data_IF_542467477747
#
_entry.id   IF_542467477747
#
_cell.length_a   1.000
_cell.length_b   1.000
_cell.length_c   1.000
_cell.angle_alpha   90.00
_cell.angle_beta   90.00
_cell.angle_gamma   90.00
#
_symmetry.space_group_name_H-M   'P 1'
#
loop_
_entity.id
_entity.type
_entity.pdbx_description
1 polymer ?
#
# COMPACT_ATOMS: atom_id res chain seq x y z
N UNK A 1 10.09 6.00 9.57
CA UNK A 1 11.20 5.33 10.86
C UNK A 1 10.13 4.49 11.61
N UNK A 2 9.78 5.23 12.60
CA UNK A 2 9.12 4.65 13.76
C UNK A 2 7.56 4.07 13.60
N UNK A 3 7.11 4.14 12.55
CA UNK A 3 5.83 3.94 12.27
C UNK A 3 5.95 2.86 10.83
N UNK A 4 6.34 1.74 10.67
CA UNK A 4 6.43 0.59 9.45
C UNK A 4 5.43 -0.46 9.87
N UNK A 5 4.97 -0.82 8.89
CA UNK A 5 4.72 -2.31 9.06
C UNK A 5 5.29 -3.36 8.28
N UNK A 6 4.68 -4.60 9.09
CA UNK A 6 5.11 -5.84 8.36
C UNK A 6 4.21 -6.51 8.04
N UNK A 7 4.39 -7.01 6.50
CA UNK A 7 3.01 -7.38 6.26
C UNK A 7 3.94 -9.16 5.84
N UNK A 8 3.37 -10.03 5.94
CA UNK A 8 3.39 -11.75 5.59
C UNK A 8 2.50 -12.04 3.86
N UNK A 9 2.93 -12.04 3.03
CA UNK A 9 2.29 -12.51 1.65
C UNK A 9 2.71 -13.42 1.30
N UNK A 10 1.78 -14.18 0.78
CA UNK A 10 1.57 -15.58 0.63
C UNK A 10 1.31 -15.71 -0.81
N UNK A 11 2.49 -16.42 -2.11
CA UNK A 11 2.59 -16.47 -3.48
C UNK A 11 2.40 -17.91 -3.61
N UNK A 12 1.58 -18.23 -4.41
CA UNK A 12 1.28 -19.62 -4.70
C UNK A 12 1.31 -19.81 -6.39
N UNK A 13 1.52 -21.03 -6.63
CA UNK A 13 1.65 -21.51 -8.24
C UNK A 13 0.97 -22.77 -8.08
N UNK A 14 -0.21 -22.67 -8.56
CA UNK A 14 -0.63 -24.55 -9.24
C UNK A 14 -0.04 -25.08 -9.66
N UNK A 15 0.15 -26.31 -9.92
CA UNK A 15 1.20 -27.41 -10.26
C UNK A 15 0.12 -27.85 -10.91
N UNK A 16 0.09 -28.33 -11.99
CA UNK A 16 -1.26 -29.09 -12.67
C UNK A 16 -0.78 -29.84 -14.08
N UNK A 17 -1.32 -30.78 -14.38
CA UNK A 17 -0.85 -31.27 -15.59
C UNK A 17 0.14 -30.48 -16.71
N UNK A 18 -0.90 -29.16 -16.99
CA UNK A 18 -0.03 -28.00 -17.61
C UNK A 18 0.97 -27.12 -17.52
N UNK A 19 0.90 -27.03 -15.89
CA UNK A 19 2.05 -25.96 -15.41
C UNK A 19 3.08 -26.60 -15.13
N UNK A 20 4.59 -26.58 -15.58
CA UNK A 20 5.55 -27.33 -14.97
C UNK A 20 6.59 -26.41 -13.84
N UNK A 21 6.66 -26.50 -12.95
CA UNK A 21 8.06 -25.91 -12.27
C UNK A 21 9.30 -26.70 -12.43
N UNK A 22 10.69 -25.64 -12.65
CA UNK A 22 11.88 -25.93 -12.76
C UNK A 22 12.97 -25.31 -13.41
N UNK A 23 13.84 -24.49 -12.64
CA UNK A 23 14.41 -23.92 -13.20
C UNK A 23 15.60 -24.25 -14.75
N UNK A 24 15.82 -25.83 -14.48
CA UNK A 24 16.69 -26.21 -16.02
C UNK A 24 15.64 -26.07 -16.92
N UNK A 25 14.32 -26.40 -16.86
CA UNK A 25 13.09 -26.61 -18.12
C UNK A 25 12.93 -24.90 -18.93
N UNK A 26 12.92 -23.82 -17.63
CA UNK A 26 12.35 -22.56 -17.44
C UNK A 26 13.58 -22.16 -18.39
N UNK A 27 14.37 -21.95 -17.98
CA UNK A 27 15.78 -21.39 -18.81
C UNK A 27 15.92 -21.82 -20.16
N UNK A 28 15.60 -23.05 -20.50
CA UNK A 28 15.49 -23.33 -21.99
C UNK A 28 14.63 -23.07 -22.64
N UNK A 29 13.41 -22.84 -22.07
CA UNK A 29 12.54 -22.06 -23.18
C UNK A 29 12.52 -20.27 -23.39
N UNK A 30 12.83 -19.68 -21.73
CA UNK A 30 13.29 -18.33 -21.91
C UNK A 30 14.36 -18.12 -21.36
N UNK A 31 15.40 -18.15 -21.97
CA UNK A 31 17.02 -18.00 -22.06
C UNK A 31 16.67 -16.75 -21.63
N UNK A 32 17.80 -16.00 -20.94
CA UNK A 32 18.34 -14.43 -20.64
C UNK A 32 17.13 -13.77 -20.30
N UNK A 33 15.75 -14.08 -20.00
CA UNK A 33 15.07 -13.52 -18.96
C UNK A 33 15.61 -12.85 -17.83
N UNK A 34 15.99 -13.75 -16.80
CA UNK A 34 16.67 -13.37 -15.79
C UNK A 34 18.26 -13.68 -15.62
N UNK A 35 18.76 -12.32 -14.75
CA UNK A 35 20.46 -12.74 -14.67
C UNK A 35 20.63 -13.99 -13.71
N UNK A 36 21.78 -14.47 -14.31
CA UNK A 36 22.56 -15.44 -13.34
C UNK A 36 22.43 -15.08 -12.18
N UNK A 37 22.79 -13.86 -11.43
CA UNK A 37 22.76 -13.51 -10.17
C UNK A 37 20.72 -14.55 -9.36
N UNK A 38 20.23 -13.26 -10.18
CA UNK A 38 18.74 -13.68 -9.76
C UNK A 38 18.59 -15.47 -9.69
N UNK A 39 19.00 -15.90 -10.90
CA UNK A 39 18.80 -17.34 -10.79
C UNK A 39 19.76 -18.36 -9.80
N UNK A 40 20.58 -17.91 -9.05
CA UNK A 40 21.07 -18.48 -8.08
C UNK A 40 20.45 -18.44 -6.44
N UNK A 41 19.51 -17.61 -6.68
CA UNK A 41 18.51 -17.22 -5.10
C UNK A 41 17.69 -18.18 -5.63
N UNK A 42 17.89 -19.04 -6.80
CA UNK A 42 16.58 -19.93 -6.41
C UNK A 42 17.22 -21.45 -6.34
N UNK A 43 16.48 -22.60 -6.27
CA UNK A 43 16.76 -23.96 -6.17
C UNK A 43 16.81 -24.48 -7.59
N UNK A 44 16.98 -26.13 -7.25
CA UNK A 44 17.22 -26.78 -8.46
C UNK A 44 15.48 -26.62 -9.11
N UNK A 45 14.70 -26.73 -8.34
CA UNK A 45 13.02 -26.90 -9.30
C UNK A 45 12.86 -25.48 -9.28
N UNK A 46 13.56 -24.56 -8.97
CA UNK A 46 13.20 -23.06 -9.54
C UNK A 46 12.19 -22.04 -8.44
N UNK A 47 12.78 -22.73 -7.46
CA UNK A 47 11.58 -21.66 -6.22
C UNK A 47 13.01 -20.94 -5.44
N UNK A 48 12.68 -19.66 -4.97
CA UNK A 48 13.26 -18.84 -4.00
C UNK A 48 14.00 -19.60 -2.62
N UNK A 49 15.12 -19.97 -2.17
CA UNK A 49 15.40 -20.05 -1.20
C UNK A 49 14.95 -19.46 -0.22
N UNK A 50 14.77 -19.84 1.32
CA UNK A 50 14.21 -19.85 2.10
C UNK A 50 15.65 -18.50 2.76
N UNK A 51 15.57 -17.18 3.23
CA UNK A 51 16.60 -16.38 3.97
C UNK A 51 16.55 -15.04 2.88
N UNK A 52 16.35 -15.64 1.38
CA UNK A 52 16.61 -14.72 0.51
C UNK A 52 15.32 -13.68 0.11
N UNK A 53 17.04 -12.45 0.09
CA UNK A 53 16.02 -11.10 0.01
C UNK A 53 16.06 -10.78 -1.44
N UNK A 54 14.30 -10.26 -1.64
CA UNK A 54 13.63 -10.26 -3.27
C UNK A 54 13.52 -8.95 -3.60
N UNK A 55 13.60 -8.23 -4.17
CA UNK A 55 13.15 -6.98 -5.06
C UNK A 55 12.07 -7.15 -5.57
N UNK A 56 11.56 -6.04 -6.11
CA UNK A 56 10.30 -5.76 -7.27
C UNK A 56 10.82 -6.59 -8.57
N UNK A 57 9.98 -7.37 -9.06
CA UNK A 57 10.27 -8.28 -10.54
C UNK A 57 11.43 -9.15 -10.17
N UNK A 58 11.62 -9.74 -9.23
CA UNK A 58 12.47 -11.38 -8.83
C UNK A 58 11.45 -12.10 -9.04
N UNK A 59 11.87 -13.26 -9.20
CA UNK A 59 11.12 -14.55 -9.42
C UNK A 59 10.87 -15.31 -8.15
N UNK A 60 9.91 -15.49 -7.50
CA UNK A 60 9.65 -16.47 -6.68
C UNK A 60 9.66 -17.50 -6.81
N UNK A 61 8.81 -18.11 -8.19
CA UNK A 61 8.57 -19.41 -8.06
C UNK A 61 8.39 -19.36 -9.84
N UNK A 62 9.80 -20.02 -10.64
CA UNK A 62 9.44 -20.40 -11.88
C UNK A 62 8.85 -21.62 -12.73
N UNK A 63 7.16 -20.69 -13.19
CA UNK A 63 6.49 -22.01 -13.59
C UNK A 63 6.00 -21.64 -15.52
N UNK A 64 6.05 -22.83 -16.20
CA UNK A 64 5.32 -22.80 -17.54
C UNK A 64 4.38 -23.73 -17.22
N UNK A 65 3.55 -22.85 -18.14
CA UNK A 65 2.13 -22.99 -18.27
C UNK A 65 2.16 -23.66 -20.31
N UNK A 66 2.21 -25.08 -20.35
CA UNK A 66 1.38 -25.49 -21.60
C UNK A 66 0.24 -24.73 -22.36
N UNK A 67 0.59 -24.11 -23.22
CA UNK A 67 -0.05 -23.55 -24.78
C UNK A 67 -1.08 -24.57 -24.93
N UNK A 68 -2.71 -24.14 -24.95
CA UNK A 68 -3.70 -25.23 -25.57
C UNK A 68 -3.67 -24.91 -27.84
N UNK A 69 -3.03 -25.82 -27.71
CA UNK A 69 -3.07 -25.54 -29.12
C UNK A 69 -4.37 -25.40 -30.02
N UNK A 70 -4.27 -24.09 -30.45
CA UNK A 70 -5.59 -23.30 -30.93
C UNK A 70 -5.13 -24.47 -32.15
N UNK A 71 -6.60 -24.74 -33.53
CA UNK A 71 -7.03 -25.66 -34.27
C UNK A 71 -6.39 -24.94 -35.55
N UNK A 72 -5.73 -23.60 -35.50
CA UNK A 72 -6.06 -23.14 -36.86
C UNK A 72 -4.50 -22.07 -36.74
N UNK A 73 -3.28 -23.22 -36.14
CA UNK A 73 -1.80 -22.22 -36.61
C UNK A 73 -0.89 -23.91 -36.76
N UNK A 74 -0.36 -23.99 -37.68
CA UNK A 74 0.60 -25.27 -38.02
C UNK A 74 1.21 -24.96 -37.20
N UNK A 75 2.04 -25.54 -36.32
CA UNK A 75 2.95 -26.21 -35.36
C UNK A 75 4.28 -27.00 -36.36
N UNK A 76 4.86 -26.80 -36.55
CA UNK A 76 5.90 -27.50 -36.70
C UNK A 76 6.41 -28.57 -35.75
N UNK A 77 6.14 -30.04 -35.90
CA UNK A 77 6.51 -31.02 -35.23
C UNK A 77 7.50 -30.62 -34.22
N UNK A 78 7.15 -30.72 -32.75
CA UNK A 78 8.29 -30.42 -31.72
C UNK A 78 8.50 -29.85 -30.79
N UNK A 79 8.09 -28.47 -30.92
CA UNK A 79 7.70 -27.36 -29.88
C UNK A 79 6.43 -27.40 -29.37
N UNK A 80 5.95 -28.04 -28.60
CA UNK A 80 5.13 -27.75 -27.39
C UNK A 80 5.60 -26.09 -26.98
N UNK A 81 4.80 -25.49 -27.27
CA UNK A 81 4.43 -23.81 -26.99
C UNK A 81 3.90 -23.52 -25.60
N UNK A 82 5.24 -22.94 -24.48
CA UNK A 82 4.93 -23.01 -23.37
C UNK A 82 4.55 -21.27 -23.07
N UNK A 83 3.87 -20.98 -22.02
CA UNK A 83 3.71 -19.60 -21.76
C UNK A 83 4.41 -19.38 -20.48
N UNK A 84 4.87 -18.52 -20.21
CA UNK A 84 5.30 -18.13 -18.31
C UNK A 84 4.10 -17.96 -17.58
N UNK A 85 4.49 -18.75 -16.37
CA UNK A 85 3.75 -18.81 -15.63
C UNK A 85 4.51 -18.27 -13.90
N UNK A 86 5.54 -17.87 -14.14
CA UNK A 86 6.36 -17.30 -13.42
C UNK A 86 5.79 -16.22 -12.30
N UNK A 87 5.88 -16.95 -11.05
CA UNK A 87 5.20 -16.00 -9.70
C UNK A 87 6.44 -15.16 -9.70
N UNK A 88 6.51 -13.49 -9.74
CA UNK A 88 7.32 -12.76 -9.24
C UNK A 88 6.85 -11.92 -8.02
N UNK A 89 7.65 -11.53 -7.65
CA UNK A 89 7.34 -10.57 -6.29
C UNK A 89 6.93 -9.17 -6.93
N UNK A 90 5.86 -8.72 -6.77
CA UNK A 90 5.11 -7.89 -7.30
C UNK A 90 4.75 -6.62 -6.30
N UNK A 91 6.10 -6.30 -4.98
CA UNK A 91 5.75 -5.07 -4.21
C UNK A 91 6.98 -4.50 -4.39
N UNK A 92 6.62 -2.69 -4.43
CA UNK A 92 7.89 -1.95 -4.14
C UNK A 92 9.05 -2.37 -2.97
N UNK A 93 8.57 -2.64 -2.00
CA UNK A 93 8.93 -2.86 -0.92
C UNK A 93 9.79 -4.43 -0.83
N UNK A 94 11.36 -4.34 -0.46
CA UNK A 94 11.95 -5.45 -0.51
C UNK A 94 11.64 -6.59 0.38
N UNK A 95 11.38 -7.94 -0.40
CA UNK A 95 10.54 -8.50 0.63
C UNK A 95 11.85 -9.57 1.34
N UNK A 96 11.76 -10.19 2.61
CA UNK A 96 12.55 -11.52 2.63
C UNK A 96 11.73 -12.63 2.93
N UNK A 97 12.41 -13.86 2.48
CA UNK A 97 11.78 -15.33 2.14
C UNK A 97 11.96 -15.85 3.59
N UNK A 98 10.54 -15.94 4.54
CA UNK A 98 10.53 -16.41 5.65
C UNK A 98 10.36 -18.24 5.20
N UNK A 99 9.91 -18.94 4.55
CA UNK A 99 9.19 -19.69 4.40
C UNK A 99 9.09 -19.98 3.15
N UNK A 100 9.10 -21.54 2.74
CA UNK A 100 8.69 -22.17 1.42
C UNK A 100 7.96 -23.79 1.59
N UNK A 101 6.49 -23.43 1.47
CA UNK A 101 5.79 -24.76 2.00
C UNK A 101 5.68 -25.60 0.35
N UNK A 102 5.75 -26.89 0.45
CA UNK A 102 5.36 -27.61 -0.68
C UNK A 102 3.72 -28.19 -0.45
N UNK A 103 2.71 -27.65 -0.88
CA UNK A 103 1.70 -28.32 -0.82
C UNK A 103 0.99 -29.39 -1.76
N UNK A 104 -0.05 -29.80 -1.58
CA UNK A 104 -0.59 -30.68 -2.63
C UNK A 104 -0.95 -30.31 -3.89
N UNK A 105 -1.42 -28.80 -4.31
CA UNK A 105 -1.28 -28.11 -5.35
C UNK A 105 -0.11 -27.53 -5.65
N UNK A 106 0.99 -27.59 -5.13
CA UNK A 106 2.14 -26.51 -5.62
C UNK A 106 2.48 -26.06 -4.34
N UNK A 107 3.89 -25.01 -4.98
CA UNK A 107 4.65 -24.59 -3.62
C UNK A 107 4.02 -23.35 -3.87
N UNK A 108 3.92 -22.98 -2.27
CA UNK A 108 3.89 -21.66 -1.36
C UNK A 108 4.67 -20.85 -0.98
N UNK A 109 5.21 -19.46 -1.24
CA UNK A 109 6.45 -18.95 -0.75
C UNK A 109 5.93 -17.98 0.06
N UNK A 110 6.17 -18.11 0.98
CA UNK A 110 5.92 -16.81 2.02
C UNK A 110 7.27 -15.43 2.23
N UNK A 111 6.60 -14.40 2.13
CA UNK A 111 7.53 -13.59 1.93
C UNK A 111 6.71 -12.27 3.06
N UNK A 112 7.88 -11.80 4.16
CA UNK A 112 7.64 -11.23 4.85
C UNK A 112 8.66 -9.81 4.26
N UNK A 113 7.66 -8.82 4.24
CA UNK A 113 8.32 -7.49 3.75
C UNK A 113 8.05 -6.10 4.57
N UNK A 114 8.84 -5.37 5.08
CA UNK A 114 8.74 -3.87 6.16
C UNK A 114 8.15 -3.16 4.73
N UNK A 115 6.97 -2.61 5.21
CA UNK A 115 6.84 -1.02 4.67
C UNK A 115 6.48 0.00 5.45
N UNK A 116 7.47 0.71 5.25
CA UNK A 116 7.79 2.32 5.93
C UNK A 116 6.49 2.98 5.44
N UNK A 117 6.02 4.16 6.79
CA UNK A 117 4.92 4.93 6.26
C UNK A 117 5.58 5.79 5.40
N UNK A 118 4.17 5.66 4.45
CA UNK A 118 4.15 7.30 3.59
C UNK A 118 3.66 8.26 2.96
N UNK A 119 3.54 9.08 2.38
CA UNK A 119 2.25 10.23 2.11
C UNK A 119 0.81 8.97 1.58
N UNK A 120 0.11 9.46 1.92
CA UNK A 120 -1.02 8.71 1.24
C UNK A 120 -1.56 7.60 2.20
N UNK A 121 -0.79 7.24 3.12
CA UNK A 121 -1.14 6.12 4.17
C UNK A 121 -2.22 6.51 5.00
N UNK A 122 -3.10 5.36 5.44
CA UNK A 122 -4.33 5.59 6.39
C UNK A 122 -3.73 5.19 7.96
N UNK A 123 -4.05 6.15 8.17
CA UNK A 123 -3.44 6.11 10.25
C UNK A 123 -5.03 5.29 11.24
N UNK A 124 -5.09 5.05 11.92
CA UNK A 124 -6.26 5.00 12.85
C UNK A 124 -5.85 4.79 14.53
N UNK A 125 -6.36 5.49 15.23
CA UNK A 125 -6.42 5.40 16.33
C UNK A 125 -7.12 4.23 17.02
N UNK A 126 -7.29 4.21 18.53
CA UNK A 126 -8.42 3.36 19.15
C UNK A 126 -9.84 4.16 18.76
N UNK A 127 -10.41 4.47 18.87
CA UNK A 127 -11.47 5.30 19.23
C UNK A 127 -12.31 5.49 17.61
N UNK A 128 -11.72 5.09 16.95
CA UNK A 128 -12.66 5.13 15.27
C UNK A 128 -12.08 6.14 14.58
N UNK A 129 -11.13 7.48 15.39
CA UNK A 129 -10.67 8.23 14.54
C UNK A 129 -9.46 7.78 13.50
N UNK A 130 -9.69 8.29 11.91
CA UNK A 130 -8.82 7.42 11.12
C UNK A 130 -7.99 8.71 10.23
N UNK A 131 -7.37 9.19 9.45
CA UNK A 131 -6.82 10.11 8.85
C UNK A 131 -6.02 9.50 7.94
N UNK A 132 -5.25 10.03 6.81
CA UNK A 132 -4.31 9.98 5.81
C UNK A 132 -2.91 11.16 6.06
N UNK A 133 -1.68 10.65 5.71
CA UNK A 133 -0.43 10.76 6.14
C UNK A 133 -0.23 12.32 5.14
N UNK A 134 -0.13 13.41 5.51
CA UNK A 134 -0.62 14.15 4.16
C UNK A 134 1.17 14.90 3.79
N UNK A 135 2.22 14.74 4.67
CA UNK A 135 3.31 14.71 4.59
C UNK A 135 4.41 14.02 5.21
N UNK A 136 5.01 13.96 5.65
CA UNK A 136 6.61 13.41 6.00
C UNK A 136 7.60 14.12 6.54
N UNK A 137 7.49 14.65 7.47
CA UNK A 137 8.67 15.90 7.73
C UNK A 137 9.61 14.82 8.27
N UNK A 138 11.48 15.93 7.98
CA UNK A 138 12.31 15.33 8.80
C UNK A 138 12.35 15.68 10.24
N UNK A 139 13.30 14.77 11.08
CA UNK A 139 13.00 15.30 12.88
C UNK A 139 13.82 16.48 12.95
N UNK A 140 14.69 17.24 11.74
CA UNK A 140 14.99 18.28 12.22
C UNK A 140 13.86 19.81 11.85
N UNK A 141 13.10 19.31 11.29
CA UNK A 141 11.78 20.32 10.47
C UNK A 141 10.78 20.10 11.63
N UNK A 142 11.16 18.67 12.43
CA UNK A 142 9.07 18.45 13.15
C UNK A 142 9.39 19.57 14.24
N UNK A 143 8.24 20.03 14.43
CA UNK A 143 8.32 20.61 16.16
C UNK A 143 8.00 19.56 17.01
N UNK A 144 9.05 20.21 17.97
CA UNK A 144 9.85 19.32 19.30
C UNK A 144 9.26 20.17 20.45
N UNK A 145 9.31 19.23 21.35
CA UNK A 145 9.20 19.70 22.88
C UNK A 145 9.99 20.50 23.52
N UNK A 146 9.16 21.28 24.79
CA UNK A 146 10.55 22.15 25.64
C UNK A 146 11.89 21.34 25.92
N UNK A 147 12.40 19.84 25.94
CA UNK A 147 12.98 18.96 25.90
C UNK A 147 14.07 18.62 24.64
N UNK A 148 13.44 19.30 23.42
CA UNK A 148 14.22 19.07 22.11
C UNK A 148 13.76 17.64 21.61
N UNK A 149 12.81 17.19 22.56
CA UNK A 149 12.23 15.61 21.60
C UNK A 149 11.41 16.03 20.34
N UNK A 150 11.82 15.71 18.99
CA UNK A 150 10.52 16.08 17.79
C UNK A 150 9.58 15.10 17.90
N UNK A 151 7.83 15.53 17.56
CA UNK A 151 6.76 14.82 17.95
C UNK A 151 6.68 13.88 16.84
N UNK A 152 6.17 12.59 17.12
CA UNK A 152 6.32 11.62 16.22
C UNK A 152 4.87 11.98 14.61
N UNK A 153 4.16 12.16 15.14
CA UNK A 153 3.07 12.64 14.66
C UNK A 153 2.01 14.23 14.81
N UNK A 154 2.20 14.74 13.88
CA UNK A 154 0.60 16.00 14.40
C UNK A 154 -0.63 15.70 13.26
N UNK A 155 -1.51 16.17 14.56
CA UNK A 155 -2.68 15.74 14.43
C UNK A 155 -3.55 17.21 13.72
N UNK A 156 -4.21 17.11 12.39
CA UNK A 156 -5.59 18.13 12.63
C UNK A 156 -6.58 18.19 13.84
N UNK A 157 -6.50 19.43 14.86
CA UNK A 157 -7.51 19.17 16.10
C UNK A 157 -8.61 19.25 15.61
N UNK A 158 -9.37 19.89 14.24
CA UNK A 158 -10.93 20.01 14.29
C UNK A 158 -10.97 18.31 13.96
N UNK A 159 -10.72 17.78 13.83
CA UNK A 159 -10.97 16.54 13.77
C UNK A 159 -11.53 15.56 14.87
N UNK A 160 -11.10 15.82 16.40
CA UNK A 160 -11.79 16.18 17.41
C UNK A 160 -12.96 16.41 17.37
N UNK A 161 -13.20 17.23 17.81
CA UNK A 161 -14.47 18.40 17.38
C UNK A 161 -15.67 18.04 16.48
N UNK A 162 -15.33 17.94 15.43
CA UNK A 162 -16.41 17.29 14.47
C UNK A 162 -16.95 15.92 14.87
N UNK A 163 -16.28 15.01 14.96
CA UNK A 163 -16.37 13.60 15.29
C UNK A 163 -16.90 13.42 16.79
N UNK A 164 -16.84 14.73 17.61
CA UNK A 164 -17.26 14.63 18.49
C UNK A 164 -16.51 13.38 19.51
N UNK A 165 -15.33 13.07 19.90
CA UNK A 165 -14.84 12.13 20.19
C UNK A 165 -13.92 12.39 21.14
N UNK A 166 -14.02 13.29 22.57
CA UNK A 166 -13.29 13.33 23.44
C UNK A 166 -12.22 12.54 24.22
N UNK A 167 -12.85 11.63 23.82
CA UNK A 167 -11.82 9.96 24.45
C UNK A 167 -10.61 10.02 23.80
N UNK A 168 -10.33 10.78 22.78
CA UNK A 168 -8.81 10.97 21.90
C UNK A 168 -7.90 11.92 23.10
N UNK A 169 -8.55 12.82 23.25
CA UNK A 169 -8.11 13.50 24.50
C UNK A 169 -7.71 13.04 25.77
N UNK A 170 -8.28 12.78 26.36
CA UNK A 170 -8.17 11.68 27.74
C UNK A 170 -7.12 10.52 27.55
N UNK A 171 -7.38 10.01 26.29
CA UNK A 171 -6.00 9.06 25.93
C UNK A 171 -4.71 9.73 25.96
N UNK A 172 -4.91 10.65 24.74
CA UNK A 172 -3.35 11.63 25.23
C UNK A 172 -2.98 12.33 26.37
N UNK A 173 -3.91 12.37 27.30
CA UNK A 173 -3.41 13.27 28.71
C UNK A 173 -2.52 11.98 29.26
N UNK A 174 -3.77 10.93 29.60
CA UNK A 174 -3.30 9.84 29.99
C UNK A 174 -1.77 9.38 29.74
N UNK A 175 -1.94 9.09 28.36
CA UNK A 175 -0.54 8.36 27.95
C UNK A 175 0.39 9.52 27.96
N UNK A 176 0.45 10.88 28.62
CA UNK A 176 1.34 11.39 29.33
C UNK A 176 2.07 11.55 30.61
N UNK A 177 0.52 10.84 31.17
CA UNK A 177 0.93 10.35 33.36
C UNK A 177 1.58 8.97 32.73
N UNK A 178 1.60 8.18 31.64
CA UNK A 178 1.84 6.87 32.10
C UNK A 178 3.31 6.97 31.81
N UNK A 179 3.36 7.52 30.51
CA UNK A 179 4.91 8.15 29.96
C UNK A 179 5.88 8.29 31.87
N UNK A 180 4.85 9.00 32.06
CA UNK A 180 5.81 9.42 33.77
C UNK A 180 6.26 8.45 34.55
N UNK A 181 5.13 8.30 34.43
CA UNK A 181 4.91 6.85 35.64
C UNK A 181 5.39 5.70 35.44
N UNK A 182 6.43 5.09 33.74
CA UNK A 182 6.64 3.95 33.44
C UNK A 182 5.49 3.23 33.16
N UNK A 183 4.37 3.18 33.45
CA UNK A 183 3.54 2.10 33.74
C UNK A 183 2.31 2.30 32.83
N UNK A 184 1.82 1.57 32.38
CA UNK A 184 0.65 1.84 31.58
C UNK A 184 -1.07 1.94 32.61
N UNK A 185 -1.44 2.73 32.14
CA UNK A 185 -2.87 3.41 33.06
C UNK A 185 -3.87 2.46 32.36
N UNK A 186 -4.48 2.01 33.11
CA UNK A 186 -6.26 0.75 32.54
C UNK A 186 -7.52 1.56 33.38
N UNK A 187 -7.98 1.68 32.72
CA UNK A 187 -9.57 2.34 32.39
C UNK A 187 -10.65 1.59 32.44
N UNK A 188 -11.41 1.48 33.44
CA UNK A 188 -12.42 0.65 33.08
C UNK A 188 -13.71 1.05 32.33
N UNK A 189 -14.29 0.35 31.01
CA UNK A 189 -15.14 0.64 30.35
C UNK A 189 -16.38 0.99 30.88
N UNK A 190 -17.30 1.94 30.15
CA UNK A 190 -18.37 2.43 30.57
C UNK A 190 -18.71 2.59 32.30
N UNK A 191 -17.75 2.95 32.75
CA UNK A 191 -18.16 3.48 33.86
C UNK A 191 -18.55 5.18 34.08
N UNK A 192 -20.00 4.87 34.35
CA UNK A 192 -20.96 6.44 34.40
C UNK A 192 -20.89 6.93 35.27
N UNK A 193 -20.45 6.42 36.32
CA UNK A 193 -19.97 6.85 37.72
C UNK A 193 -19.32 8.32 37.53
N UNK A 194 -18.38 7.88 36.59
CA UNK A 194 -17.08 9.07 36.61
C UNK A 194 -17.04 10.17 35.34
N UNK A 195 -16.85 11.64 36.35
CA UNK A 195 -16.63 12.22 34.86
C UNK A 195 -15.20 11.74 34.66
N UNK A 196 -15.05 11.46 33.40
CA UNK A 196 -13.90 10.98 32.72
C UNK A 196 -13.13 12.36 32.77
N UNK A 197 -13.31 13.55 32.08
CA UNK A 197 -12.23 14.78 31.94
C UNK A 197 -11.88 15.43 33.60
N UNK A 198 -12.92 15.44 34.38
CA UNK A 198 -12.50 15.92 35.74
C UNK A 198 -11.35 15.08 36.25
N UNK A 199 -11.32 13.74 36.04
CA UNK A 199 -10.73 12.66 36.60
C UNK A 199 -9.09 12.54 36.00
N UNK A 200 -9.16 12.77 34.52
CA UNK A 200 -7.80 12.91 33.96
C UNK A 200 -7.27 14.57 33.97
N UNK A 201 -8.04 15.29 34.38
CA UNK A 201 -7.33 16.71 34.66
C UNK A 201 -6.91 16.31 36.31
N UNK A 202 -7.37 15.79 36.93
CA UNK A 202 -7.33 15.30 38.65
C UNK A 202 -5.67 14.79 38.49
N UNK A 203 -5.85 13.64 38.20
CA UNK A 203 -4.56 12.71 37.69
C UNK A 203 -3.19 13.37 37.23
N UNK A 204 -3.80 14.36 36.13
CA UNK A 204 -2.62 14.79 35.50
C UNK A 204 -2.27 16.32 37.04
N UNK A 205 -3.04 16.82 37.81
CA UNK A 205 -2.74 17.75 39.01
C UNK A 205 -1.62 16.82 39.41
N UNK A 206 -2.05 15.34 40.14
CA UNK A 206 -1.23 14.79 40.93
C UNK A 206 -0.46 14.27 40.79
N UNK A 207 0.50 14.51 39.33
CA UNK A 207 1.61 14.23 38.79
C UNK A 207 2.44 15.67 38.36
N UNK A 208 1.67 16.92 38.89
CA UNK A 208 2.31 17.93 38.35
C UNK A 208 2.37 18.04 36.89
N UNK A 209 1.51 17.62 36.03
CA UNK A 209 1.41 17.75 34.42
C UNK A 209 0.72 18.49 33.96
N UNK A 210 0.89 19.42 33.32
CA UNK A 210 0.01 20.52 32.73
C UNK A 210 -0.59 19.80 31.25
N UNK A 211 -2.17 19.54 31.31
CA UNK A 211 -2.88 19.37 29.81
C UNK A 211 -2.56 19.76 28.83
N UNK A 212 -1.62 20.99 28.69
CA UNK A 212 -1.15 21.83 27.57
C UNK A 212 0.58 21.75 27.81
N UNK A 213 1.22 22.42 26.39
CA UNK A 213 2.50 22.71 26.68
C UNK A 213 2.68 23.47 25.81
N UNK A 214 3.80 23.80 25.54
CA UNK A 214 4.59 24.99 25.04
C UNK A 214 5.93 24.05 24.00
N UNK A 215 5.56 24.71 22.63
CA UNK A 215 6.29 23.79 21.72
C UNK A 215 7.34 24.66 20.66
N UNK A 216 7.99 24.11 20.39
CA UNK A 216 9.18 25.11 19.59
C UNK A 216 8.70 24.47 17.90
N UNK A 217 8.66 25.54 17.03
CA UNK A 217 8.59 24.80 15.34
C UNK A 217 9.80 25.99 14.97
N UNK A 218 11.12 24.28 14.40
CA UNK A 218 11.85 25.01 14.66
C UNK A 218 12.22 25.58 12.68
N UNK A 219 10.98 25.03 11.82
CA UNK A 219 11.25 26.19 10.57
C UNK A 219 10.69 27.70 11.17
N UNK A 220 10.55 27.96 12.35
CA UNK A 220 9.53 29.49 12.20
C UNK A 220 10.31 30.26 13.71
N UNK A 221 11.45 29.50 14.26
CA UNK A 221 12.51 29.62 15.56
C UNK A 221 11.20 30.19 16.55
N UNK A 222 9.71 30.00 16.83
CA UNK A 222 8.83 30.29 16.97
C UNK A 222 8.46 29.37 18.11
N UNK A 223 7.66 30.13 19.46
CA UNK A 223 7.59 29.40 20.38
C UNK A 223 5.96 29.21 20.43
N UNK A 224 5.39 28.26 20.35
CA UNK A 224 3.77 27.84 20.26
C UNK A 224 3.26 27.39 21.52
N UNK A 225 2.48 28.01 22.04
CA UNK A 225 2.11 28.00 23.43
C UNK A 225 0.21 26.72 23.00
N UNK A 226 0.67 27.01 24.33
CA UNK A 226 -0.78 26.20 24.91
C UNK A 226 -1.08 24.71 23.85
N UNK A 227 -0.12 24.00 23.44
CA UNK A 227 -0.46 22.91 22.59
C UNK A 227 -1.14 21.83 23.27
N UNK A 228 -2.40 20.96 23.39
CA UNK A 228 -2.18 19.83 23.91
C UNK A 228 -1.05 18.54 22.96
N UNK A 229 -0.29 18.14 24.05
CA UNK A 229 0.61 16.91 23.95
C UNK A 229 0.86 15.89 24.57
N UNK A 230 1.13 14.82 24.10
CA UNK A 230 0.96 13.44 24.69
C UNK A 230 1.03 12.14 23.90
N UNK A 231 1.19 11.00 24.51
CA UNK A 231 1.19 9.47 24.07
C UNK A 231 -0.32 9.31 23.37
N UNK A 232 -0.45 8.74 22.47
CA UNK A 232 -1.26 7.86 21.82
C UNK A 232 -1.10 6.28 21.32
N UNK A 233 -2.06 5.56 20.85
CA UNK A 233 -1.87 4.38 20.58
C UNK A 233 -2.10 4.51 18.44
N UNK A 234 -1.10 4.23 17.65
CA UNK A 234 -1.81 4.36 16.73
C UNK A 234 -1.56 3.19 15.25
N UNK A 235 -2.10 2.34 14.82
CA UNK A 235 -2.12 1.91 13.64
C UNK A 235 -2.16 2.02 12.34
N UNK A 236 -1.09 1.63 11.91
CA UNK A 236 -0.61 1.58 10.07
C UNK A 236 -2.38 1.17 9.37
N UNK A 237 -3.57 1.25 8.71
CA UNK A 237 -4.30 0.58 8.26
C UNK A 237 -3.79 -0.18 6.91
N UNK A 238 -4.28 -1.33 6.19
CA UNK A 238 -3.98 -1.88 5.16
C UNK A 238 -4.25 -1.03 3.79
N UNK A 239 -5.05 0.52 3.98
CA UNK A 239 -4.81 1.41 3.34
C UNK A 239 -3.81 1.59 2.91
N UNK A 240 -2.99 1.46 1.90
CA UNK A 240 -1.45 1.61 1.55
C UNK A 240 -1.99 3.00 0.51
N UNK A 241 -1.04 3.79 0.20
CA UNK A 241 -1.15 4.41 -1.20
C UNK A 241 -0.74 3.62 -2.35
N UNK A 242 0.05 3.25 -2.30
CA UNK A 242 0.46 1.84 -3.26
C UNK A 242 -0.88 0.86 -3.67
N UNK A 243 -1.51 0.57 -2.37
CA UNK A 243 -2.98 -0.27 -2.73
C UNK A 243 -3.53 0.38 -3.12
N UNK A 244 -3.86 1.59 -3.46
CA UNK A 244 -4.87 2.62 -4.20
C UNK A 244 -4.45 3.21 -5.44
N UNK A 245 -2.93 3.06 -5.78
CA UNK A 245 -2.63 3.37 -7.17
C UNK A 245 -2.79 2.19 -8.14
N UNK A 246 -3.30 2.66 -9.32
CA UNK A 246 -3.28 1.29 -10.12
C UNK A 246 -2.06 2.10 -11.99
N UNK A 247 -2.31 1.19 -12.46
CA UNK A 247 -1.24 0.94 -13.62
C UNK A 247 -1.79 -0.06 -14.35
N UNK A 248 -2.76 0.55 -15.78
CA UNK A 248 -2.54 -0.45 -16.35
C UNK A 248 -2.01 -0.62 -17.98
N UNK A 249 -2.13 -1.95 -18.69
CA UNK A 249 -1.86 -1.49 -20.43
C UNK A 249 -3.49 -1.85 -21.07
N UNK A 250 -2.82 -2.67 -22.24
CA UNK A 250 -4.35 -3.35 -22.60
C UNK A 250 -4.62 -4.59 -21.88
N UNK A 251 -5.53 -4.17 -21.24
CA UNK A 251 -6.14 -5.67 -20.19
C UNK A 251 -7.84 -5.72 -20.66
N UNK A 252 -8.10 -6.87 -19.75
CA UNK A 252 -9.87 -6.73 -19.75
C UNK A 252 -10.63 -5.84 -20.00
N UNK A 253 -11.51 -6.09 -20.78
CA UNK A 253 -12.99 -4.86 -20.99
C UNK A 253 -14.39 -5.42 -20.40
N UNK A 254 -15.30 -5.52 -20.14
CA UNK A 254 -16.34 -5.76 -19.74
C UNK A 254 -17.51 -5.81 -20.91
N UNK A 255 -18.32 -6.76 -20.97
CA UNK A 255 -19.13 -6.56 -22.27
C UNK A 255 -19.91 -5.05 -22.57
N UNK A 256 -19.91 -4.24 -21.52
CA UNK A 256 -20.13 -2.60 -22.40
C UNK A 256 -18.60 -1.60 -22.94
N UNK A 257 -17.41 -2.41 -23.03
CA UNK A 257 -16.69 -1.66 -23.13
C UNK A 257 -15.90 -0.94 -22.37
N UNK A 258 -16.15 -0.95 -21.31
CA UNK A 258 -15.84 -0.35 -19.69
C UNK A 258 -14.48 -1.24 -19.12
N UNK A 259 -13.32 -0.45 -18.92
CA UNK A 259 -12.01 -1.20 -18.37
C UNK A 259 -12.96 -2.28 -17.15
N UNK A 260 -11.92 -3.86 -17.22
CA UNK A 260 -12.90 -4.23 -16.23
C UNK A 260 -11.96 -3.79 -14.76
N UNK A 261 -12.58 -4.35 -13.44
CA UNK A 261 -12.04 -3.58 -12.39
C UNK A 261 -11.56 -5.25 -11.51
N UNK A 262 -10.46 -4.60 -10.41
CA UNK A 262 -9.88 -5.78 -9.76
C UNK A 262 -8.80 -6.57 -10.38
N UNK A 263 -7.76 -6.59 -9.25
CA UNK A 263 -6.78 -7.73 -10.12
C UNK A 263 -5.39 -7.03 -10.40
N UNK A 264 -4.31 -6.74 -10.46
CA UNK A 264 -3.39 -6.59 -10.77
C UNK A 264 -3.39 -5.58 -12.25
N UNK A 265 -4.12 -6.36 -13.11
CA UNK A 265 -4.91 -5.60 -14.64
C UNK A 265 -5.96 -4.71 -14.64
N UNK A 266 -6.61 -4.73 -13.72
CA UNK A 266 -8.15 -4.46 -13.26
C UNK A 266 -7.83 -2.77 -13.48
N UNK A 267 -8.72 -2.03 -13.50
CA UNK A 267 -8.85 -0.36 -13.42
C UNK A 267 -9.30 0.52 -11.98
N UNK A 268 -9.02 1.51 -11.57
CA UNK A 268 -9.47 2.06 -10.66
C UNK A 268 -10.64 2.76 -10.57
N UNK A 269 -11.70 3.07 -10.05
CA UNK A 269 -12.86 4.11 -10.00
C UNK A 269 -12.14 5.16 -9.69
N UNK A 270 -12.54 6.47 -11.05
CA UNK A 270 -12.17 7.57 -10.25
C UNK A 270 -13.51 8.20 -9.83
N UNK A 271 -13.79 8.69 -8.59
CA UNK A 271 -14.99 9.28 -7.91
C UNK A 271 -15.72 10.52 -8.23
N UNK A 272 -16.73 10.60 -7.89
CA UNK A 272 -17.05 12.56 -8.20
C UNK A 272 -16.10 13.26 -7.10
N UNK A 273 -15.48 13.30 -6.10
CA UNK A 273 -14.65 14.02 -5.71
C UNK A 273 -13.68 14.41 -6.31
N UNK A 274 -12.27 13.22 -6.77
CA UNK A 274 -11.51 12.95 -7.60
C UNK A 274 -11.66 13.94 -8.93
N UNK A 275 -12.53 14.03 -9.48
CA UNK A 275 -13.43 14.27 -11.02
C UNK A 275 -13.29 16.14 -10.12
N UNK A 276 -13.83 16.77 -9.19
CA UNK A 276 -13.90 17.60 -8.96
C UNK A 276 -12.52 18.42 -8.36
N UNK A 277 -12.24 17.26 -7.88
CA UNK A 277 -10.52 18.11 -7.50
C UNK A 277 -9.52 18.04 -8.46
N UNK A 278 -9.66 17.46 -9.78
CA UNK A 278 -9.04 17.78 -11.20
C UNK A 278 -9.48 18.69 -11.78
N UNK A 279 -10.84 19.07 -11.99
CA UNK A 279 -11.42 19.91 -12.16
C UNK A 279 -11.17 21.37 -12.33
N UNK A 280 -11.40 21.44 -10.28
CA UNK A 280 -10.75 22.54 -9.68
C UNK A 280 -9.16 22.99 -9.78
N UNK A 281 -8.51 21.87 -10.29
CA UNK A 281 -6.77 22.57 -10.40
C UNK A 281 -6.25 22.66 -11.78
N UNK A 282 -7.69 22.22 -12.62
CA UNK A 282 -7.68 23.09 -14.18
C UNK A 282 -7.02 21.72 -14.91
N UNK A 283 -6.73 20.52 -14.69
CA UNK A 283 -6.64 19.20 -15.40
C UNK A 283 -7.82 19.00 -16.25
N UNK A 284 -8.26 19.78 -17.18
CA UNK A 284 -9.33 19.25 -17.70
C UNK A 284 -9.03 18.54 -18.99
N UNK A 285 -7.36 18.46 -19.77
CA UNK A 285 -6.72 17.60 -20.77
C UNK A 285 -6.99 15.75 -20.26
N UNK A 286 -6.56 15.97 -18.83
CA UNK A 286 -6.51 14.73 -17.90
C UNK A 286 -8.03 14.38 -18.29
N UNK A 287 -8.63 14.61 -17.49
CA UNK A 287 -10.05 14.60 -17.38
C UNK A 287 -10.96 14.06 -18.72
N UNK A 288 -10.53 15.15 -19.99
CA UNK A 288 -11.12 14.48 -21.16
C UNK A 288 -10.56 12.72 -21.43
N UNK A 289 -8.87 12.62 -21.58
CA UNK A 289 -8.37 11.40 -21.55
C UNK A 289 -8.98 10.40 -20.83
N UNK A 290 -9.04 10.50 -19.44
CA UNK A 290 -9.89 9.63 -18.55
C UNK A 290 -11.07 9.12 -19.23
N UNK A 291 -11.71 10.32 -19.58
CA UNK A 291 -13.24 10.42 -19.36
C UNK A 291 -13.99 9.26 -20.96
N UNK A 292 -12.81 9.05 -22.22
CA UNK A 292 -12.99 9.07 -23.50
C UNK A 292 -11.92 7.84 -24.31
N UNK A 293 -10.72 8.26 -24.03
CA UNK A 293 -9.72 7.76 -24.18
C UNK A 293 -9.46 6.47 -23.45
N UNK A 294 -9.51 6.45 -22.40
CA UNK A 294 -8.77 5.57 -21.23
C UNK A 294 -10.43 5.03 -20.22
N UNK A 295 -11.10 5.66 -20.47
CA UNK A 295 -12.41 4.92 -20.10
C UNK A 295 -13.39 4.05 -20.45
N UNK A 296 -12.69 3.38 -21.95
CA UNK A 296 -13.64 2.40 -22.71
C UNK A 296 -12.61 2.03 -23.62
N UNK A 297 -12.85 0.53 -23.99
CA UNK A 297 -11.96 -0.12 -25.18
C UNK A 297 -12.07 1.06 -26.34
N UNK A 298 -10.92 1.22 -26.80
CA UNK A 298 -10.51 2.23 -27.97
C UNK A 298 -9.05 1.28 -29.19
N UNK A 299 -9.66 0.06 -29.09
CA UNK A 299 -8.90 -0.45 -30.02
C UNK A 299 -8.01 -0.06 -31.23
N UNK A 300 -8.88 0.86 -31.87
CA UNK A 300 -8.26 1.15 -33.51
C UNK A 300 -7.51 2.24 -32.54
N UNK A 301 -8.09 3.61 -31.91
CA UNK A 301 -7.31 4.48 -31.32
C UNK A 301 -5.94 4.24 -30.82
N UNK A 302 -5.23 2.94 -30.29
CA UNK A 302 -4.44 2.46 -29.81
C UNK A 302 -3.10 2.12 -31.20
N UNK A 303 -3.76 1.43 -31.61
CA UNK A 303 -3.46 0.44 -33.39
C UNK A 303 -2.80 2.08 -34.03
N UNK A 304 -3.52 2.99 -34.52
CA UNK A 304 -3.06 4.07 -34.97
C UNK A 304 -2.15 4.87 -34.15
N UNK A 305 -2.28 5.16 -32.79
CA UNK A 305 -1.18 5.74 -32.02
C UNK A 305 -0.04 4.92 -32.40
N UNK A 306 0.08 3.56 -31.76
CA UNK A 306 1.31 2.45 -31.95
C UNK A 306 2.02 2.41 -33.42
N UNK A 307 1.20 2.91 -34.58
CA UNK A 307 1.75 2.71 -35.73
C UNK A 307 2.26 4.44 -36.46
N UNK A 308 2.35 4.78 -35.16
CA UNK A 308 2.82 6.51 -35.77
C UNK A 308 1.90 7.61 -36.42
N UNK A 309 0.43 7.00 -36.46
CA UNK A 309 -0.05 7.85 -36.91
C UNK A 309 -0.80 9.02 -35.49
N UNK A 310 -1.48 10.09 -35.96
CA UNK A 310 -2.33 10.80 -35.04
C UNK A 310 -3.37 10.57 -35.16
N UNK A 311 -3.84 9.92 -33.91
CA UNK A 311 -5.15 8.92 -33.92
C UNK A 311 -6.45 10.09 -34.00
N UNK A 312 -7.62 9.62 -34.56
CA UNK A 312 -8.96 10.81 -34.25
C UNK A 312 -9.09 10.69 -32.56
N UNK A 313 -9.74 11.87 -31.97
CA UNK A 313 -10.32 11.54 -30.74
C UNK A 313 -11.58 10.53 -30.43
N UNK A 314 -11.27 9.32 -29.87
CA UNK A 314 -12.61 8.65 -29.75
C UNK A 314 -13.82 9.79 -29.36
N UNK A 315 -14.86 8.69 -29.73
CA UNK A 315 -16.51 9.00 -29.45
C UNK A 315 -16.46 9.35 -28.06
N UNK A 316 -16.92 10.27 -27.49
CA UNK A 316 -17.23 10.67 -26.54
C UNK A 316 -18.57 9.51 -25.67
N UNK A 317 -18.02 8.85 -24.86
CA UNK A 317 -19.33 7.68 -24.40
C UNK A 317 -20.71 8.21 -24.49
N UNK A 318 -21.82 7.22 -24.87
CA UNK A 318 -22.91 7.73 -24.50
C UNK A 318 -23.91 7.36 -23.32
N UNK A 319 -22.98 8.25 -22.24
CA UNK A 319 -23.29 8.59 -20.73
C UNK A 319 -23.98 9.30 -20.27
#
# INVERSE_FOLDING_TARGET
RKMSSEHMYQNDLEVDDKTKIGKKNYVSVFPGKFDKAILSKLDDNGIVKPGTTVNYGDPLILGLSQKESSYNKVHKKGQAGYSDATVIWDHHDSGTITDVVMGKKGPTVVVKASSPMQIGDKLSGRYGDKGVIADVISDGEMPHDGNGQPFEVLLNPLGVITRTNPAQMSELLLGKIAAKRGKPIKVEDFDTKKDMAEWVLNELAKEGLSDLDDIVDPSKDNKIKDIATGSRFFMKLHHTAEGKGQGRGGGAYTMDDSPAKGGSEGSKRIGMLDTNALLSHGATATLQDIGTVRGQKNDEYWMQFMSGYNPQAPKVPFV
#
